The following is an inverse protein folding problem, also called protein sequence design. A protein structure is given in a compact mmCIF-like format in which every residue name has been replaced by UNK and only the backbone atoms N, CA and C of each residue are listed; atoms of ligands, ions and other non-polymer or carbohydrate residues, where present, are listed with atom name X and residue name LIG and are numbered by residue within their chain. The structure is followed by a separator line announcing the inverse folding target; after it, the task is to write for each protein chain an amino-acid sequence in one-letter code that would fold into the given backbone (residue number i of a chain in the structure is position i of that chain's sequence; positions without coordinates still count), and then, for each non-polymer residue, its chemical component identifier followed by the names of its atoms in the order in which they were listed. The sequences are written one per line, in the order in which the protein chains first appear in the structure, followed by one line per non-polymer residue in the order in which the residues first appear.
data_IF_335199872040
#
_entry.id   IF_335199872040
#
_cell.length_a   1.000
_cell.length_b   1.000
_cell.length_c   1.000
_cell.angle_alpha   90.00
_cell.angle_beta   90.00
_cell.angle_gamma   90.00
#
_symmetry.space_group_name_H-M   'P 1'
#
loop_
_entity.id
_entity.type
_entity.pdbx_description
1 polymer ?
#
# COMPACT_ATOMS: atom_id res chain seq x y z
N UNK A 1 4.18 8.04 11.52
CA UNK A 1 5.41 7.34 11.65
C UNK A 1 5.41 6.36 10.24
N UNK A 2 7.33 6.88 9.62
CA UNK A 2 7.72 5.45 8.62
C UNK A 2 7.64 4.77 8.94
N UNK A 3 6.98 3.45 8.19
CA UNK A 3 7.32 2.12 8.57
C UNK A 3 7.93 1.12 7.62
N UNK A 4 7.62 1.66 6.15
CA UNK A 4 8.99 1.35 5.55
C UNK A 4 8.95 2.60 4.69
N UNK A 5 9.93 2.43 3.30
CA UNK A 5 10.29 3.13 2.59
C UNK A 5 9.33 4.09 1.54
N UNK A 6 8.40 5.37 1.86
CA UNK A 6 7.56 5.63 1.59
C UNK A 6 6.53 5.43 2.02
N UNK A 7 6.06 4.51 2.95
CA UNK A 7 4.80 3.67 3.59
C UNK A 7 4.81 4.84 5.12
N UNK A 8 3.78 5.28 5.19
CA UNK A 8 3.56 5.65 7.05
C UNK A 8 2.48 5.40 7.38
N UNK A 9 2.23 5.53 8.50
CA UNK A 9 1.24 4.48 9.27
C UNK A 9 1.20 5.99 10.86
N UNK A 10 0.03 6.34 11.10
CA UNK A 10 -0.34 6.64 12.56
C UNK A 10 -1.14 6.42 13.28
N UNK A 11 -1.48 5.80 13.70
CA UNK A 11 -2.83 5.41 14.71
C UNK A 11 -3.46 6.79 14.78
N UNK A 12 -3.51 7.45 15.25
CA UNK A 12 -4.89 8.50 15.37
C UNK A 12 -4.89 9.21 13.67
N UNK A 13 -4.83 8.17 12.62
CA UNK A 13 -5.01 8.36 11.37
C UNK A 13 -5.21 7.81 11.03
N UNK A 14 -7.37 7.17 10.39
CA UNK A 14 -7.40 6.08 9.41
C UNK A 14 -6.94 4.31 10.32
N UNK A 15 -6.83 4.74 11.55
CA UNK A 15 -7.02 3.48 12.36
C UNK A 15 -6.11 3.18 12.01
N UNK A 16 -4.92 3.59 11.80
CA UNK A 16 -3.35 3.08 11.73
C UNK A 16 -3.18 2.39 10.33
N UNK A 17 -4.18 2.46 9.48
CA UNK A 17 -3.97 2.06 8.49
C UNK A 17 -2.58 2.79 7.32
N UNK A 18 -1.71 1.58 6.92
CA UNK A 18 -0.76 2.08 5.75
C UNK A 18 -1.33 3.22 4.67
N UNK A 19 -0.85 4.22 4.90
CA UNK A 19 -0.82 5.13 3.63
C UNK A 19 0.66 5.14 2.52
N UNK A 20 0.62 6.01 1.36
CA UNK A 20 1.80 6.65 0.68
C UNK A 20 2.06 7.71 1.62
N UNK A 21 3.66 7.55 1.79
CA UNK A 21 4.09 8.86 2.57
C UNK A 21 3.94 10.30 2.13
N UNK A 22 3.07 11.48 2.61
CA UNK A 22 3.05 12.45 2.36
C UNK A 22 1.78 12.45 1.41
N UNK A 23 0.82 11.51 1.40
CA UNK A 23 -0.69 11.32 0.94
C UNK A 23 -1.29 11.23 1.74
N UNK A 24 -2.84 11.04 1.72
CA UNK A 24 -4.00 9.95 2.09
C UNK A 24 -4.42 9.10 1.78
N UNK A 25 -3.60 8.30 0.53
CA UNK A 25 -3.62 7.28 -0.27
C UNK A 25 -3.27 5.71 0.20
N UNK A 26 -4.29 5.04 0.99
CA UNK A 26 -3.87 3.72 1.50
C UNK A 26 -3.04 3.02 0.27
N UNK A 27 -2.78 2.06 1.48
CA UNK A 27 -1.79 0.94 0.23
C UNK A 27 -3.01 0.03 -0.18
N UNK A 28 -3.79 -0.67 0.84
CA UNK A 28 -5.00 -1.53 0.48
C UNK A 28 -5.84 -1.05 -0.22
N UNK A 29 -5.82 0.32 -0.79
CA UNK A 29 -6.86 0.76 -1.88
C UNK A 29 -6.29 0.87 -3.25
N UNK A 30 -4.66 1.44 -3.46
CA UNK A 30 -3.45 0.76 -4.47
C UNK A 30 -3.85 -0.43 -5.05
N UNK A 31 -3.53 -1.90 -4.26
CA UNK A 31 -3.69 -3.18 -4.38
C UNK A 31 -5.05 -3.21 -4.95
N UNK A 32 -6.27 -2.82 -4.37
CA UNK A 32 -7.46 -3.26 -4.84
C UNK A 32 -8.01 -2.44 -6.06
N UNK A 33 -7.14 -1.07 -6.52
CA UNK A 33 -7.16 -0.91 -8.18
C UNK A 33 -6.39 -1.50 -9.18
N UNK A 34 -5.87 -2.11 -8.71
CA UNK A 34 -4.52 -2.63 -9.28
C UNK A 34 -4.81 -4.24 -9.61
N UNK A 35 -5.85 -4.80 -8.91
CA UNK A 35 -6.67 -5.96 -8.79
C UNK A 35 -7.72 -6.00 -9.46
N UNK A 36 -8.67 -4.68 -9.37
CA UNK A 36 -9.58 -4.31 -10.00
C UNK A 36 -9.64 -4.05 -11.98
N UNK A 37 -8.13 -4.14 -12.11
CA UNK A 37 -7.72 -4.22 -14.01
C UNK A 37 -7.64 -3.07 -14.50
N UNK A 38 -7.09 -1.70 -13.25
CA UNK A 38 -6.05 -0.30 -13.34
C UNK A 38 -4.83 -0.74 -14.06
N UNK A 39 -4.64 0.34 -14.31
CA UNK A 39 -3.36 0.01 -15.17
C UNK A 39 -2.11 1.30 -14.10
N UNK A 40 -1.07 1.09 -13.98
CA UNK A 40 -0.65 1.85 -13.55
C UNK A 40 -0.15 3.42 -13.61
N UNK A 41 -0.73 3.80 -15.05
CA UNK A 41 -0.94 4.93 -15.48
C UNK A 41 -2.17 5.51 -14.94
N UNK A 42 -3.00 4.79 -14.98
CA UNK A 42 -4.48 5.11 -14.57
C UNK A 42 -4.51 5.25 -12.74
N UNK A 43 -3.78 4.69 -11.79
CA UNK A 43 -3.60 5.08 -10.64
C UNK A 43 -2.73 6.13 -10.33
N UNK A 44 -1.28 6.30 -10.87
CA UNK A 44 -0.95 7.41 -10.50
C UNK A 44 -1.35 8.63 -10.84
N UNK A 45 -2.37 8.59 -11.84
CA UNK A 45 -3.02 9.76 -12.43
C UNK A 45 -4.63 10.46 -11.35
N UNK A 46 -5.03 9.21 -11.01
CA UNK A 46 -6.61 8.98 -10.00
C UNK A 46 -6.06 9.77 -8.69
N UNK A 47 -4.89 9.44 -8.41
CA UNK A 47 -4.35 9.40 -6.89
C UNK A 47 -2.83 10.93 -6.81
N UNK A 48 -2.63 11.27 -7.97
CA UNK A 48 -1.46 11.68 -8.04
C UNK A 48 -0.23 11.53 -7.15
N UNK A 49 -0.30 9.83 -7.52
CA UNK A 49 0.90 9.40 -6.74
C UNK A 49 1.98 8.99 -8.28
N UNK A 50 3.30 8.50 -7.37
CA UNK A 50 4.05 8.09 -8.32
C UNK A 50 4.63 6.86 -8.71
N UNK A 51 5.22 6.10 -9.75
CA UNK A 51 5.40 5.10 -10.10
C UNK A 51 6.13 4.12 -8.72
N UNK A 52 7.01 5.16 -8.14
CA UNK A 52 7.75 4.64 -7.14
C UNK A 52 6.96 4.61 -5.92
N UNK A 53 5.50 5.02 -5.59
CA UNK A 53 4.57 4.43 -4.53
C UNK A 53 3.60 3.58 -4.69
N UNK A 54 3.78 3.48 -6.33
CA UNK A 54 3.31 2.35 -6.60
C UNK A 54 3.83 0.54 -6.06
N UNK A 55 5.24 0.60 -6.64
CA UNK A 55 5.99 -0.27 -6.14
C UNK A 55 6.08 -0.47 -4.57
N UNK A 56 6.78 0.85 -3.70
CA UNK A 56 6.82 0.53 -2.43
C UNK A 56 5.32 0.12 -1.75
N UNK A 57 3.69 0.42 -2.23
CA UNK A 57 2.64 0.06 -1.64
C UNK A 57 3.04 -1.68 -2.20
N UNK A 58 3.40 -2.04 -2.99
CA UNK A 58 3.17 -3.52 -3.48
C UNK A 58 4.45 -4.05 -2.40
N UNK A 59 5.43 -3.59 -2.35
CA UNK A 59 6.61 -4.00 -1.61
C UNK A 59 6.22 -4.08 -0.12
N UNK A 60 5.74 -3.19 0.36
CA UNK A 60 5.01 -3.42 1.79
C UNK A 60 3.86 -4.11 2.20
N UNK A 61 3.44 -4.60 1.07
CA UNK A 61 2.68 -5.56 1.07
C UNK A 61 2.85 -7.08 0.78
N UNK A 62 3.99 -7.20 -0.22
CA UNK A 62 4.50 -8.73 -0.49
C UNK A 62 5.14 -8.95 1.12
N UNK A 63 6.05 -8.28 1.73
CA UNK A 63 6.69 -8.45 2.75
C UNK A 63 5.70 -8.68 4.19
N UNK A 64 5.01 -7.85 4.35
CA UNK A 64 3.84 -8.07 5.44
C UNK A 64 3.42 -9.49 4.65
N UNK A 65 3.09 -9.92 4.00
CA UNK A 65 2.45 -11.25 3.47
C UNK A 65 3.25 -12.42 3.61
N UNK A 66 4.77 -12.15 3.53
CA UNK A 66 5.98 -12.87 3.19
C UNK A 66 6.06 -13.31 4.91
N UNK A 67 6.06 -12.17 6.06
CA UNK A 67 6.28 -12.20 7.32
C UNK A 67 4.88 -13.00 8.33
N UNK A 68 3.74 -12.93 6.99
CA UNK A 68 2.87 -13.87 8.04
C UNK A 68 3.33 -15.47 7.69
N UNK A 69 3.47 -16.37 8.76
CA UNK A 69 3.34 -18.12 8.44
C UNK A 69 2.01 -18.23 8.09
N UNK A 70 1.99 -18.41 6.95
CA UNK A 70 0.21 -19.41 6.41
C UNK A 70 0.18 -20.52 6.64
N UNK A 71 -0.44 -20.49 8.29
CA UNK A 71 -0.71 -21.85 8.93
C UNK A 71 -2.15 -22.70 8.09
N UNK A 72 -1.39 -23.10 7.17
CA UNK A 72 -2.78 -24.16 6.48
C UNK A 72 -3.17 -25.14 7.84
N UNK A 73 -4.28 -24.41 8.01
CA UNK A 73 -5.32 -25.56 9.09
C UNK A 73 -6.00 -26.43 8.04
N UNK A 74 -5.25 -27.10 8.45
CA UNK A 74 -5.62 -28.65 7.76
C UNK A 74 -6.90 -29.42 8.54
#
# INVERSE_FOLDING_TARGET
MEIAPRIEADEKVRFGKPVIKGTRVPVDLVLGKLAGGMTYEEVMAEYDITKEDILAALNYASKHLSDEEVRVVG
#
